data_IF_569566387697
#
_entry.id   IF_569566387697
#
_cell.length_a   1.000
_cell.length_b   1.000
_cell.length_c   1.000
_cell.angle_alpha   90.00
_cell.angle_beta   90.00
_cell.angle_gamma   90.00
#
_symmetry.space_group_name_H-M   'P 1'
#
loop_
_entity.id
_entity.type
_entity.pdbx_description
1 polymer ?
#
# COMPACT_ATOMS: atom_id res chain seq x y z
N UNK A 1 -19.41 10.92 3.58
CA UNK A 1 -19.95 10.30 3.50
C UNK A 1 -19.68 9.26 4.97
N UNK A 2 -20.09 9.64 6.50
CA UNK A 2 -19.41 8.79 7.12
C UNK A 2 -20.51 7.30 7.29
N UNK A 3 -20.03 6.45 7.29
CA UNK A 3 -20.51 5.01 7.70
C UNK A 3 -20.56 4.52 8.90
N UNK A 4 -19.36 5.08 9.35
CA UNK A 4 -19.22 4.36 11.10
C UNK A 4 -19.34 5.42 11.95
N UNK A 5 -19.48 6.62 11.59
CA UNK A 5 -20.15 7.87 12.40
C UNK A 5 -21.23 8.22 12.51
N UNK A 6 -21.98 8.57 13.46
CA UNK A 6 -23.23 9.24 13.61
C UNK A 6 -22.91 10.62 13.16
N UNK A 7 -24.21 11.28 12.62
CA UNK A 7 -24.31 12.58 11.93
C UNK A 7 -24.21 13.84 13.14
N UNK A 8 -25.47 13.81 13.70
CA UNK A 8 -25.32 14.45 14.77
C UNK A 8 -24.81 14.45 15.89
N UNK A 9 -24.35 13.44 16.68
CA UNK A 9 -23.45 12.55 17.26
C UNK A 9 -22.39 13.07 17.50
N UNK A 10 -21.51 12.76 16.37
CA UNK A 10 -20.06 12.77 16.10
C UNK A 10 -19.76 13.94 14.88
N UNK A 11 -20.32 13.89 14.05
CA UNK A 11 -19.65 14.43 12.81
C UNK A 11 -19.77 16.19 13.07
N UNK A 12 -20.78 16.23 12.89
CA UNK A 12 -21.84 17.93 13.08
C UNK A 12 -20.97 18.42 14.48
N UNK A 13 -21.17 17.59 15.71
CA UNK A 13 -20.64 18.66 16.90
C UNK A 13 -18.39 18.72 16.96
N UNK A 14 -18.17 17.81 16.18
CA UNK A 14 -16.93 17.80 15.70
C UNK A 14 -16.21 18.74 15.05
N UNK A 15 -17.29 18.61 13.98
CA UNK A 15 -16.87 20.21 12.71
C UNK A 15 -16.81 21.27 13.27
N UNK A 16 -18.29 21.40 14.25
CA UNK A 16 -18.30 22.72 15.01
C UNK A 16 -17.41 23.07 15.76
N UNK A 17 -16.40 21.87 16.25
CA UNK A 17 -15.09 22.53 17.25
C UNK A 17 -13.59 22.87 16.64
N UNK A 18 -14.20 22.05 15.15
CA UNK A 18 -12.98 22.42 14.32
C UNK A 18 -13.04 23.58 13.38
N UNK A 19 -14.10 24.59 13.82
CA UNK A 19 -14.57 26.28 13.58
C UNK A 19 -15.32 25.84 11.54
N UNK A 20 -15.12 24.83 11.82
CA UNK A 20 -16.55 24.62 10.05
C UNK A 20 -17.25 25.07 9.46
N UNK A 21 -17.15 25.88 8.41
CA UNK A 21 -18.32 26.60 8.01
C UNK A 21 -19.53 25.74 7.28
N UNK A 22 -20.61 25.29 7.83
CA UNK A 22 -21.32 24.25 8.24
C UNK A 22 -22.29 24.27 6.67
N UNK A 23 -22.80 25.74 6.12
CA UNK A 23 -23.34 26.33 4.98
C UNK A 23 -22.43 25.75 3.71
N UNK A 24 -21.29 25.34 4.03
CA UNK A 24 -20.28 24.50 3.07
C UNK A 24 -20.40 23.03 3.13
N UNK A 25 -20.90 22.39 4.03
CA UNK A 25 -20.97 20.83 4.26
C UNK A 25 -21.99 20.40 4.13
N UNK A 26 -21.79 19.58 2.90
CA UNK A 26 -22.98 18.52 2.51
C UNK A 26 -23.01 17.06 3.05
N UNK A 27 -23.68 16.91 4.17
CA UNK A 27 -24.32 15.36 3.88
C UNK A 27 -25.09 14.46 3.12
N UNK A 28 -24.58 13.42 1.98
CA UNK A 28 -25.39 12.73 1.26
C UNK A 28 -26.06 11.70 2.02
N UNK A 29 -27.64 11.46 1.77
CA UNK A 29 -28.32 10.66 2.77
C UNK A 29 -28.04 9.31 2.13
N UNK A 30 -28.73 8.03 2.71
CA UNK A 30 -27.74 7.10 1.80
C UNK A 30 -28.85 6.95 0.84
N UNK A 31 -28.46 6.04 -0.37
CA UNK A 31 -28.76 5.67 -1.04
C UNK A 31 -30.08 4.62 -0.89
N UNK A 32 -31.36 4.50 -1.17
CA UNK A 32 -32.56 3.76 -1.06
C UNK A 32 -32.92 2.62 -2.13
N UNK A 33 -33.07 1.68 -1.60
CA UNK A 33 -33.65 0.24 -2.44
C UNK A 33 -34.87 0.61 -2.87
N UNK A 34 -35.37 -0.26 -3.55
CA UNK A 34 -36.21 -0.52 -4.16
C UNK A 34 -37.83 -0.51 -3.44
N UNK A 35 -37.73 -0.97 -2.31
CA UNK A 35 -38.62 -0.41 -1.22
C UNK A 35 -38.47 0.84 -0.29
N UNK A 36 -37.51 1.45 -0.72
CA UNK A 36 -37.32 2.90 -0.07
C UNK A 36 -36.49 2.91 1.45
N UNK A 37 -36.20 2.00 1.88
CA UNK A 37 -35.19 1.42 3.05
C UNK A 37 -33.55 2.14 2.21
N UNK A 38 -33.51 2.61 3.76
CA UNK A 38 -31.60 2.95 3.76
C UNK A 38 -31.11 1.77 3.75
N UNK A 39 -30.23 1.74 2.24
CA UNK A 39 -29.67 1.03 2.05
C UNK A 39 -27.67 1.23 1.81
N UNK A 40 -26.76 0.73 2.06
CA UNK A 40 -25.50 1.25 1.97
C UNK A 40 -24.88 1.54 0.64
N UNK A 41 -24.16 2.71 0.38
CA UNK A 41 -23.61 3.33 -1.04
C UNK A 41 -22.60 2.07 -1.18
N UNK A 42 -22.90 1.96 -2.35
CA UNK A 42 -22.00 0.60 -3.40
C UNK A 42 -21.48 1.41 -4.75
N UNK A 43 -20.13 0.76 -4.92
CA UNK A 43 -19.13 0.88 -6.29
C UNK A 43 -19.15 -0.06 -6.72
N UNK A 44 -19.88 0.06 -8.22
CA UNK A 44 -20.17 1.03 -9.27
C UNK A 44 -21.20 1.67 -9.17
N UNK A 45 -22.33 0.73 -8.65
CA UNK A 45 -23.54 0.79 -8.96
C UNK A 45 -24.69 2.04 -8.06
N UNK A 46 -23.97 2.95 -7.53
CA UNK A 46 -24.03 4.18 -6.97
C UNK A 46 -23.49 5.21 -7.62
N UNK A 47 -22.63 5.29 -8.72
CA UNK A 47 -22.00 6.27 -8.72
C UNK A 47 -22.59 7.42 -9.47
N UNK A 48 -23.71 7.10 -10.27
CA UNK A 48 -24.64 7.88 -10.60
C UNK A 48 -25.01 8.84 -9.81
N UNK A 49 -25.85 8.01 -8.71
CA UNK A 49 -26.00 8.78 -7.34
C UNK A 49 -25.09 9.55 -6.88
N UNK A 50 -23.47 9.73 -6.45
CA UNK A 50 -22.68 10.54 -5.69
C UNK A 50 -22.98 11.58 -6.87
N UNK A 51 -22.26 11.57 -8.47
CA UNK A 51 -22.11 12.46 -9.50
C UNK A 51 -23.57 13.27 -9.05
N UNK A 52 -24.35 12.94 -9.33
CA UNK A 52 -25.39 13.78 -8.96
C UNK A 52 -25.10 15.22 -7.54
N UNK A 53 -24.62 14.37 -6.10
CA UNK A 53 -24.68 15.01 -4.88
C UNK A 53 -23.73 15.84 -5.02
N UNK A 54 -22.68 15.52 -6.31
CA UNK A 54 -21.26 16.28 -6.56
C UNK A 54 -21.77 17.75 -7.34
N UNK A 55 -22.69 17.30 -8.18
CA UNK A 55 -23.19 18.41 -8.83
C UNK A 55 -24.15 19.44 -8.43
N UNK A 56 -25.16 19.12 -7.66
CA UNK A 56 -26.18 19.91 -7.12
C UNK A 56 -25.77 20.59 -5.45
N UNK A 57 -24.39 19.87 -5.20
CA UNK A 57 -24.39 20.89 -3.86
C UNK A 57 -22.51 21.52 -4.32
N UNK A 58 -21.97 21.41 -5.42
CA UNK A 58 -21.07 21.88 -6.15
C UNK A 58 -19.22 21.31 -5.55
N UNK A 59 -19.67 20.24 -5.13
CA UNK A 59 -18.55 20.00 -4.00
C UNK A 59 -17.29 19.88 -4.49
N UNK A 60 -16.26 20.35 -3.94
CA UNK A 60 -15.05 20.30 -4.58
C UNK A 60 -14.12 19.15 -3.67
N UNK A 61 -14.57 18.53 -2.58
CA UNK A 61 -14.51 17.37 -1.66
C UNK A 61 -15.24 16.63 -1.36
N UNK A 62 -15.25 15.29 -1.70
CA UNK A 62 -15.91 14.43 -1.31
C UNK A 62 -14.98 13.24 -0.22
N UNK A 63 -15.41 13.18 0.51
CA UNK A 63 -15.12 12.33 1.95
C UNK A 63 -15.67 11.11 1.61
N UNK A 64 -14.94 9.82 1.78
CA UNK A 64 -15.63 8.29 1.52
C UNK A 64 -14.74 7.59 2.52
N UNK A 65 -15.41 7.56 3.83
CA UNK A 65 -14.95 6.58 5.36
C UNK A 65 -15.76 5.62 5.86
N UNK A 66 -15.50 4.41 5.68
CA UNK A 66 -14.01 4.20 4.74
C UNK A 66 -14.75 3.63 3.81
N UNK A 67 -13.53 3.35 2.87
CA UNK A 67 -13.47 3.05 1.60
C UNK A 67 -13.97 1.50 1.44
N UNK A 68 -13.85 0.57 2.30
CA UNK A 68 -13.99 -0.71 2.48
C UNK A 68 -15.44 -0.90 2.84
N UNK A 69 -16.16 0.05 3.21
CA UNK A 69 -17.44 -0.16 3.07
C UNK A 69 -18.28 0.06 1.98
N UNK A 70 -17.93 0.65 1.31
CA UNK A 70 -18.38 0.92 -0.51
C UNK A 70 -17.83 -0.15 -1.50
N UNK A 71 -17.58 -1.40 -1.05
CA UNK A 71 -17.24 -2.32 -1.91
C UNK A 71 -18.31 -2.90 -2.36
N UNK A 72 -18.87 -3.63 -3.28
CA UNK A 72 -19.80 -4.48 -3.31
C UNK A 72 -19.79 -5.99 -2.96
N UNK A 73 -20.37 -6.76 -2.59
CA UNK A 73 -20.37 -8.47 -1.65
C UNK A 73 -19.21 -8.48 -2.21
N UNK A 74 -19.64 -9.24 -3.89
CA UNK A 74 -19.06 -9.98 -4.97
C UNK A 74 -17.64 -9.91 -4.85
N UNK A 75 -17.23 -8.52 -5.07
CA UNK A 75 -15.83 -7.98 -5.52
C UNK A 75 -15.23 -8.55 -3.87
N UNK A 76 -14.51 -9.59 -4.59
CA UNK A 76 -12.88 -10.36 -3.57
C UNK A 76 -11.71 -9.52 -3.01
N UNK A 77 -11.58 -8.28 -2.11
CA UNK A 77 -10.58 -7.27 -1.77
C UNK A 77 -9.39 -7.88 -1.58
N UNK A 78 -8.87 -8.90 -1.98
CA UNK A 78 -7.66 -9.46 -2.10
C UNK A 78 -6.84 -9.50 -3.51
N UNK A 79 -8.30 -8.96 -4.15
CA UNK A 79 -7.38 -9.44 -5.95
C UNK A 79 -7.56 -7.88 -6.13
N UNK A 80 -6.29 -7.37 -6.56
CA UNK A 80 -6.14 -6.26 -7.37
C UNK A 80 -6.74 -5.31 -8.51
N UNK A 81 -6.97 -6.52 -9.45
CA UNK A 81 -7.64 -6.47 -10.40
C UNK A 81 -9.03 -5.88 -10.08
N UNK A 82 -9.49 -6.57 -9.18
CA UNK A 82 -11.28 -6.32 -9.46
C UNK A 82 -11.32 -5.14 -7.92
N UNK A 83 -10.34 -4.53 -7.70
CA UNK A 83 -10.22 -3.29 -6.59
C UNK A 83 -10.00 -2.20 -7.85
N UNK A 84 -9.40 -2.13 -8.67
CA UNK A 84 -8.74 -1.46 -9.71
C UNK A 84 -9.96 -0.76 -10.67
N UNK A 85 -11.15 -2.21 -11.18
CA UNK A 85 -11.82 -2.01 -12.19
C UNK A 85 -12.68 -1.15 -11.39
N UNK A 86 -13.13 -1.32 -9.91
CA UNK A 86 -13.90 -0.65 -9.06
C UNK A 86 -13.46 1.23 -8.96
N UNK A 87 -12.55 1.18 -8.39
CA UNK A 87 -11.70 2.39 -8.14
C UNK A 87 -11.62 3.49 -9.57
N UNK A 88 -11.45 2.73 -10.46
CA UNK A 88 -11.43 3.64 -12.24
C UNK A 88 -13.30 4.16 -12.02
N UNK A 89 -13.93 4.08 -11.83
CA UNK A 89 -15.19 4.95 -11.73
C UNK A 89 -15.03 6.27 -10.91
N UNK A 90 -14.43 6.07 -9.79
CA UNK A 90 -14.16 7.17 -8.94
C UNK A 90 -12.87 7.96 -9.96
N UNK A 91 -12.26 7.15 -10.34
CA UNK A 91 -10.90 8.27 -11.28
C UNK A 91 -11.74 9.24 -12.05
N UNK A 92 -12.92 8.64 -12.66
CA UNK A 92 -13.65 9.17 -14.14
C UNK A 92 -14.61 10.19 -13.51
N UNK A 93 -14.95 9.96 -12.27
CA UNK A 93 -16.22 10.55 -11.80
C UNK A 93 -15.20 12.02 -11.04
N UNK A 94 -14.29 11.73 -10.80
CA UNK A 94 -13.28 13.02 -10.13
C UNK A 94 -13.04 13.72 -11.51
N UNK A 95 -12.53 13.08 -12.43
CA UNK A 95 -12.29 13.93 -13.74
C UNK A 95 -13.16 14.85 -14.08
N UNK A 96 -14.76 14.24 -14.12
CA UNK A 96 -15.64 15.03 -14.58
C UNK A 96 -16.09 15.71 -13.96
N UNK A 97 -16.14 15.76 -12.60
CA UNK A 97 -16.79 16.62 -11.86
C UNK A 97 -15.42 17.78 -11.54
N UNK A 98 -14.33 17.20 -11.47
CA UNK A 98 -13.10 17.94 -11.21
C UNK A 98 -13.10 18.34 -9.37
N UNK A 99 -13.63 17.21 -9.03
CA UNK A 99 -14.13 16.78 -7.55
C UNK A 99 -12.72 16.10 -7.05
N UNK A 100 -12.12 16.69 -5.65
CA UNK A 100 -11.04 15.52 -5.08
C UNK A 100 -11.69 14.79 -4.31
N UNK A 101 -11.55 13.51 -4.88
CA UNK A 101 -12.10 12.10 -3.94
C UNK A 101 -11.21 11.78 -2.86
N UNK A 102 -11.28 11.78 -1.22
CA UNK A 102 -10.42 11.48 -0.38
C UNK A 102 -10.97 10.13 0.09
N UNK A 103 -10.39 9.16 0.10
CA UNK A 103 -10.90 7.78 0.64
C UNK A 103 -10.15 7.80 1.54
N UNK A 104 -10.75 7.46 3.06
CA UNK A 104 -10.10 6.44 3.86
C UNK A 104 -10.22 5.18 4.44
N UNK A 105 -8.99 4.84 4.92
CA UNK A 105 -8.88 3.64 4.77
C UNK A 105 -8.23 3.37 6.17
N UNK A 106 -8.48 1.92 6.96
CA UNK A 106 -7.76 1.78 8.05
C UNK A 106 -6.36 0.64 7.81
N UNK A 107 -4.66 0.72 8.35
CA UNK A 107 -4.25 0.19 8.49
C UNK A 107 -4.57 -1.71 8.39
N UNK A 108 -3.22 -2.46 7.84
CA UNK A 108 -3.43 -3.88 7.90
C UNK A 108 -3.14 -4.21 9.17
N UNK A 109 -3.40 -5.92 10.03
CA UNK A 109 -2.35 -5.79 11.15
C UNK A 109 -1.24 -6.42 10.74
N UNK A 110 -0.64 -6.52 9.88
CA UNK A 110 0.65 -6.66 9.51
C UNK A 110 1.54 -5.94 9.85
N UNK A 111 2.78 -6.27 11.01
CA UNK A 111 3.76 -5.51 11.48
C UNK A 111 4.94 -5.47 10.14
N UNK A 112 5.42 -4.22 10.36
CA UNK A 112 6.58 -4.43 9.70
C UNK A 112 6.75 -4.52 8.04
N UNK A 113 6.31 -3.36 7.71
CA UNK A 113 6.04 -3.25 6.63
C UNK A 113 5.81 -1.88 5.64
N UNK A 114 6.36 -1.04 4.94
CA UNK A 114 6.43 -0.01 4.01
C UNK A 114 5.10 0.49 4.39
N UNK A 115 4.80 1.66 4.70
CA UNK A 115 3.62 2.73 4.96
C UNK A 115 3.18 2.42 3.44
N UNK A 116 2.99 2.46 2.27
CA UNK A 116 2.56 2.61 1.34
C UNK A 116 1.68 0.92 1.25
N UNK A 117 2.13 -0.07 2.05
CA UNK A 117 1.38 -1.23 2.04
C UNK A 117 0.87 -1.55 3.48
N UNK A 118 0.88 -0.57 4.43
CA UNK A 118 0.15 -0.56 5.57
C UNK A 118 -1.28 -0.33 5.61
N UNK A 119 -1.44 -0.01 4.38
CA UNK A 119 -3.19 0.34 4.38
C UNK A 119 -3.77 -0.93 4.07
N UNK A 120 -5.08 -0.75 4.35
CA UNK A 120 -5.63 -2.36 4.71
C UNK A 120 -6.08 -2.68 3.02
N UNK A 121 -6.15 -4.06 2.30
CA UNK A 121 -7.00 -4.70 1.27
C UNK A 121 -5.43 -4.32 0.80
N UNK A 122 -6.34 -4.30 -0.88
CA UNK A 122 -5.37 -4.96 -2.02
C UNK A 122 -4.32 -3.41 -1.97
N UNK A 123 -3.15 -4.01 -3.03
CA UNK A 123 -2.22 -2.81 -3.18
C UNK A 123 -2.52 -1.72 -4.46
N UNK A 124 -3.77 -2.21 -5.12
CA UNK A 124 -4.49 -1.62 -6.34
C UNK A 124 -4.69 0.25 -5.38
N UNK A 125 -5.47 0.48 -4.28
CA UNK A 125 -5.44 1.65 -3.52
C UNK A 125 -4.19 2.77 -3.68
N UNK A 126 -3.21 1.96 -2.79
CA UNK A 126 -1.91 2.59 -3.33
C UNK A 126 -1.51 2.95 -4.61
N UNK A 127 -1.90 2.21 -5.77
CA UNK A 127 -1.24 2.27 -7.14
C UNK A 127 -2.15 3.13 -7.95
N UNK A 128 -3.45 3.79 -7.45
CA UNK A 128 -3.82 4.71 -8.12
C UNK A 128 -3.89 5.84 -7.90
N UNK A 129 -4.20 5.99 -6.55
CA UNK A 129 -3.97 7.56 -5.64
C UNK A 129 -2.94 8.08 -6.34
N UNK A 130 -3.19 9.61 -6.47
CA UNK A 130 -2.20 10.36 -6.68
C UNK A 130 -1.09 10.68 -5.27
N UNK A 131 -1.78 10.42 -3.84
CA UNK A 131 -1.30 11.08 -2.60
C UNK A 131 -2.04 10.18 -1.83
N UNK A 132 -0.97 9.40 -0.78
CA UNK A 132 -0.98 8.64 0.38
C UNK A 132 -0.65 9.57 1.45
N UNK A 133 -1.61 9.84 2.27
CA UNK A 133 -0.65 10.15 4.02
C UNK A 133 -0.88 9.27 4.69
N UNK A 134 -0.25 9.13 6.16
CA UNK A 134 -0.28 8.14 6.78
C UNK A 134 -0.40 8.84 7.89
N UNK A 135 -1.69 8.50 8.69
CA UNK A 135 -2.21 9.14 10.19
C UNK A 135 -1.69 8.15 11.67
N UNK A 136 -0.67 7.82 12.33
CA UNK A 136 -0.46 7.45 13.16
C UNK A 136 -0.49 8.02 14.65
N UNK A 137 -0.05 7.53 15.56
CA UNK A 137 0.40 7.43 16.83
C UNK A 137 2.02 7.62 16.53
N UNK A 138 2.41 8.50 17.01
CA UNK A 138 4.29 8.98 17.61
C UNK A 138 4.60 7.98 18.63
N UNK A 139 5.53 7.09 18.42
CA UNK A 139 6.16 5.90 19.61
C UNK A 139 6.49 6.47 21.16
N UNK A 140 6.78 8.35 21.22
CA UNK A 140 6.77 9.07 21.74
C UNK A 140 6.40 10.29 21.73
N UNK A 141 5.80 10.80 22.87
CA UNK A 141 5.65 12.84 22.37
C UNK A 141 6.92 13.59 21.73
N UNK A 142 6.68 14.40 21.00
CA UNK A 142 7.76 15.42 20.27
C UNK A 142 7.66 16.29 21.63
N UNK A 143 9.03 16.82 21.16
CA UNK A 143 9.44 18.05 22.28
C UNK A 143 8.14 18.94 22.18
N UNK A 144 7.57 19.20 21.27
CA UNK A 144 6.45 20.28 20.99
C UNK A 144 5.07 19.86 21.45
N UNK A 145 4.90 18.61 22.23
CA UNK A 145 3.93 17.64 22.30
C UNK A 145 2.87 16.82 21.37
N UNK A 146 3.80 16.94 20.41
CA UNK A 146 2.78 15.69 19.32
C UNK A 146 2.86 14.74 19.84
N UNK A 147 1.84 14.19 19.91
CA UNK A 147 1.41 12.67 19.91
C UNK A 147 1.14 11.92 19.18
N UNK A 148 0.80 12.61 17.53
CA UNK A 148 0.44 11.76 16.58
C UNK A 148 1.22 12.57 15.20
N UNK A 149 1.22 12.07 13.99
CA UNK A 149 1.48 12.33 12.95
C UNK A 149 1.11 12.59 11.95
N UNK A 150 0.52 12.92 10.91
CA UNK A 150 0.63 13.05 9.25
C UNK A 150 2.02 13.32 8.47
N UNK A 151 2.62 11.76 7.63
CA UNK A 151 3.18 11.56 6.76
C UNK A 151 2.91 11.38 5.33
N UNK A 152 3.49 11.80 4.43
CA UNK A 152 3.28 11.65 3.37
C UNK A 152 3.88 10.08 2.68
N UNK A 153 2.95 8.62 2.13
CA UNK A 153 3.78 7.95 2.30
C UNK A 153 3.92 7.61 0.42
N UNK A 154 2.85 8.49 0.06
CA UNK A 154 3.21 8.67 -2.24
C UNK A 154 2.74 9.97 -1.99
N UNK A 155 3.54 10.30 -3.32
CA UNK A 155 3.02 11.91 -3.82
C UNK A 155 3.82 11.73 -4.87
N UNK A 156 3.43 11.96 -6.76
CA UNK A 156 3.46 12.30 -7.98
C UNK A 156 3.78 13.59 -8.23
N UNK A 157 3.32 14.08 -7.54
CA UNK A 157 2.91 15.90 -8.72
C UNK A 157 4.09 17.30 -7.48
N UNK A 158 4.83 16.53 -6.14
CA UNK A 158 5.03 17.84 -5.57
C UNK A 158 6.60 17.10 -4.85
N UNK A 159 7.60 17.98 -4.63
CA UNK A 159 8.31 17.46 -3.33
C UNK A 159 7.59 16.70 -2.06
N UNK A 160 8.33 16.01 -0.90
CA UNK A 160 7.88 15.75 0.06
C UNK A 160 7.65 16.71 0.49
N UNK A 161 6.43 16.94 0.91
CA UNK A 161 6.03 17.51 2.51
C UNK A 161 7.08 16.95 3.77
N UNK A 162 7.13 17.98 4.74
CA UNK A 162 7.82 17.66 6.42
C UNK A 162 6.57 17.34 6.68
N UNK A 163 6.66 16.02 7.40
CA UNK A 163 5.73 15.42 8.21
C UNK A 163 5.29 16.66 9.50
N UNK A 164 4.07 16.25 9.73
CA UNK A 164 3.21 17.50 10.33
C UNK A 164 2.55 16.49 11.62
N UNK A 165 3.33 17.08 12.86
CA UNK A 165 2.43 16.82 14.10
C UNK A 165 1.61 17.15 14.69
N UNK A 166 0.97 16.29 15.59
CA UNK A 166 -0.37 17.03 16.43
C UNK A 166 -0.74 15.98 17.41
N UNK A 167 -1.56 17.02 18.41
CA UNK A 167 -2.17 16.66 19.36
C UNK A 167 -3.90 16.33 19.12
N UNK A 168 -4.91 15.87 20.22
CA UNK A 168 -5.74 16.03 20.01
C UNK A 168 -6.07 15.94 21.49
N UNK A 169 -6.98 17.35 21.87
CA UNK A 169 -7.55 18.36 23.05
C UNK A 169 -8.75 18.33 22.91
N UNK A 170 -9.64 18.27 24.19
CA UNK A 170 -10.97 18.50 24.18
C UNK A 170 -11.45 19.88 23.43
N UNK A 171 -12.36 20.12 23.13
CA UNK A 171 -12.67 21.61 22.82
C UNK A 171 -12.78 22.34 23.94
N UNK A 172 -12.69 23.83 23.36
CA UNK A 172 -13.24 24.66 24.56
C UNK A 172 -14.78 24.65 25.10
N UNK A 173 -15.38 24.38 24.38
CA UNK A 173 -16.74 24.38 24.28
C UNK A 173 -17.33 23.19 24.72
N UNK A 174 -16.73 21.86 24.38
CA UNK A 174 -17.10 20.70 25.16
C UNK A 174 -16.00 19.56 25.02
N UNK A 175 -15.96 19.38 26.39
CA UNK A 175 -14.71 18.43 26.84
C UNK A 175 -14.76 17.16 26.26
N UNK A 176 -16.20 16.23 25.65
CA UNK A 176 -15.93 15.04 24.92
C UNK A 176 -15.81 15.54 23.62
N UNK A 177 -15.92 16.05 23.25
CA UNK A 177 -15.27 16.71 21.55
C UNK A 177 -13.96 16.84 21.30
N UNK A 178 -13.48 15.76 20.46
CA UNK A 178 -11.92 16.38 20.16
C UNK A 178 -11.63 17.18 19.55
N UNK A 179 -10.50 18.49 19.46
CA UNK A 179 -10.25 18.82 18.00
C UNK A 179 -8.39 18.98 17.79
N UNK A 180 -8.26 19.12 17.09
CA UNK A 180 -6.80 19.00 16.44
C UNK A 180 -5.84 20.20 16.85
N UNK A 181 -5.05 19.96 17.58
CA UNK A 181 -3.91 21.07 18.03
C UNK A 181 -2.75 20.37 17.27
N UNK A 182 -2.20 21.60 16.16
CA UNK A 182 -1.06 21.15 15.26
C UNK A 182 0.32 21.63 16.39
N UNK A 183 1.02 20.89 16.03
CA UNK A 183 2.39 20.76 16.71
C UNK A 183 3.49 20.77 15.63
N UNK A 184 3.27 21.66 14.49
CA UNK A 184 4.60 22.07 13.85
C UNK A 184 4.91 20.68 12.95
N UNK A 185 5.99 20.82 12.76
CA UNK A 185 7.11 19.70 11.83
C UNK A 185 7.10 18.39 12.69
N UNK A 186 7.53 17.37 12.50
CA UNK A 186 7.69 16.24 13.17
C UNK A 186 9.50 15.56 11.94
N UNK A 187 10.39 15.28 12.63
CA UNK A 187 11.66 14.79 11.58
C UNK A 187 11.30 13.07 11.32
N UNK A 188 9.92 13.09 10.76
CA UNK A 188 10.24 11.20 10.08
C UNK A 188 9.24 11.09 8.96
N UNK A 189 9.55 9.61 8.67
CA UNK A 189 9.19 9.07 7.31
C UNK A 189 7.97 8.74 7.75
N UNK A 190 7.02 8.25 6.44
CA UNK A 190 5.58 7.31 7.08
C UNK A 190 5.92 6.19 7.21
N UNK A 191 6.77 5.60 6.74
CA UNK A 191 7.55 4.26 7.30
C UNK A 191 8.22 3.80 8.66
N UNK A 192 8.73 4.99 8.59
CA UNK A 192 9.14 5.53 10.94
C UNK A 192 8.36 5.49 11.11
N UNK A 193 6.82 6.39 10.97
CA UNK A 193 5.43 6.65 11.94
C UNK A 193 4.94 5.30 11.58
N UNK A 194 5.01 4.32 10.70
CA UNK A 194 4.00 3.09 10.80
C UNK A 194 4.95 1.49 11.48
N UNK A 195 6.22 2.19 12.32
CA UNK A 195 6.64 1.33 12.84
C UNK A 195 7.86 0.52 11.64
N UNK A 196 7.73 0.68 10.41
CA UNK A 196 9.03 -0.21 9.69
C UNK A 196 9.95 -0.03 9.91
N UNK A 197 10.66 1.04 10.47
CA UNK A 197 12.38 1.35 11.06
C UNK A 197 12.53 -0.05 11.53
N UNK A 198 11.74 -1.03 12.17
CA UNK A 198 12.29 -2.53 12.64
C UNK A 198 12.24 -3.87 11.71
N UNK A 199 11.28 -3.37 10.41
CA UNK A 199 11.32 -3.76 9.30
C UNK A 199 12.22 -4.20 8.04
N UNK A 200 13.20 -4.63 7.90
CA UNK A 200 14.21 -4.82 7.10
C UNK A 200 13.74 -4.51 6.01
N UNK A 201 13.96 -2.68 5.57
CA UNK A 201 13.65 -1.61 4.77
C UNK A 201 15.20 -2.57 4.15
N UNK A 202 14.85 -2.95 3.38
CA UNK A 202 16.14 -3.81 2.07
C UNK A 202 16.27 -2.84 1.55
N UNK A 203 17.51 -2.09 1.79
CA UNK A 203 17.49 -0.28 1.86
C UNK A 203 17.53 -0.69 -0.17
N UNK A 204 16.98 0.37 -0.74
CA UNK A 204 16.65 -0.30 -2.00
C UNK A 204 17.90 0.18 -3.29
N UNK A 205 18.34 1.11 -2.37
CA UNK A 205 19.62 1.49 -2.69
C UNK A 205 20.96 0.51 -2.60
N UNK A 206 21.38 -0.49 -1.76
CA UNK A 206 22.19 -1.41 -1.38
C UNK A 206 21.57 -3.04 -1.98
N UNK A 207 20.31 -2.81 -2.37
CA UNK A 207 19.54 -3.91 -2.52
C UNK A 207 19.73 -4.49 -4.63
N UNK A 208 19.76 -3.19 -5.13
CA UNK A 208 20.05 -3.12 -6.34
C UNK A 208 21.50 -3.43 -6.32
N UNK A 209 22.54 -3.06 -5.86
CA UNK A 209 23.47 -3.73 -5.87
C UNK A 209 23.94 -4.84 -5.75
N UNK A 210 22.99 -5.48 -4.35
CA UNK A 210 23.31 -7.03 -4.02
C UNK A 210 22.35 -7.82 -5.33
N UNK A 211 21.19 -7.24 -5.68
CA UNK A 211 20.62 -8.24 -6.78
C UNK A 211 21.06 -8.29 -7.87
N UNK A 212 22.13 -7.34 -7.84
CA UNK A 212 22.88 -7.24 -9.17
C UNK A 212 23.65 -8.29 -9.29
N UNK A 213 24.72 -8.62 -8.07
CA UNK A 213 25.73 -9.49 -7.87
C UNK A 213 24.76 -10.41 -7.68
N UNK A 214 23.72 -10.79 -7.18
CA UNK A 214 23.99 -11.95 -7.10
C UNK A 214 23.07 -12.60 -8.37
N UNK A 215 22.12 -11.83 -9.09
CA UNK A 215 22.93 -12.11 -11.36
C UNK A 215 23.82 -12.51 -11.56
N UNK A 216 24.75 -11.76 -11.12
CA UNK A 216 26.10 -12.13 -11.75
C UNK A 216 26.95 -13.67 -11.33
N UNK A 217 26.31 -13.77 -10.14
CA UNK A 217 26.87 -14.82 -9.67
C UNK A 217 25.95 -15.98 -10.06
N UNK A 218 24.77 -15.73 -10.18
CA UNK A 218 24.04 -17.16 -10.09
C UNK A 218 24.06 -17.32 -12.03
N UNK A 219 24.57 -16.53 -12.65
CA UNK A 219 25.22 -16.62 -14.29
C UNK A 219 26.32 -17.32 -14.33
N UNK A 220 27.18 -17.04 -13.27
CA UNK A 220 28.43 -17.76 -13.38
C UNK A 220 28.42 -19.30 -13.06
N UNK A 221 28.22 -19.48 -11.89
CA UNK A 221 27.88 -20.89 -11.17
C UNK A 221 26.88 -21.46 -11.65
N UNK A 222 26.10 -21.05 -12.46
CA UNK A 222 25.00 -22.16 -13.27
C UNK A 222 25.50 -22.42 -15.07
N UNK A 223 26.36 -21.37 -15.35
CA UNK A 223 27.43 -21.47 -16.65
C UNK A 223 27.73 -22.92 -17.30
N UNK A 224 28.19 -23.98 -16.12
CA UNK A 224 28.46 -25.07 -15.96
C UNK A 224 27.28 -26.15 -16.16
N UNK A 225 26.03 -25.93 -16.02
CA UNK A 225 25.18 -26.53 -16.01
C UNK A 225 24.10 -26.65 -14.67
N UNK A 226 22.87 -27.59 -14.98
CA UNK A 226 22.11 -27.16 -13.77
C UNK A 226 22.81 -27.69 -12.23
N UNK A 227 22.45 -27.11 -11.09
CA UNK A 227 23.54 -27.31 -9.60
C UNK A 227 22.22 -27.57 -8.85
N UNK A 228 22.33 -28.40 -8.03
CA UNK A 228 21.15 -28.37 -6.74
C UNK A 228 21.36 -27.21 -6.06
N UNK A 229 19.74 -26.35 -6.09
CA UNK A 229 19.15 -25.04 -5.41
C UNK A 229 19.23 -24.85 -4.19
N UNK A 230 19.65 -25.68 -2.81
CA UNK A 230 20.30 -25.40 -1.85
C UNK A 230 21.75 -25.00 -2.00
N UNK A 231 22.95 -25.75 -2.65
CA UNK A 231 23.72 -25.46 -2.97
C UNK A 231 24.17 -24.14 -3.60
N UNK A 232 23.04 -23.89 -4.90
CA UNK A 232 23.73 -22.52 -5.54
C UNK A 232 23.01 -21.26 -4.30
N UNK A 233 22.14 -21.20 -3.74
CA UNK A 233 21.99 -20.40 -2.74
C UNK A 233 23.00 -19.98 -1.88
N UNK A 234 23.01 -21.04 -1.14
CA UNK A 234 24.56 -20.84 -0.50
C UNK A 234 26.12 -19.95 -0.58
N UNK A 235 26.20 -20.84 -2.06
CA UNK A 235 27.19 -20.47 -2.92
C UNK A 235 26.93 -19.09 -2.83
N UNK A 236 25.87 -18.61 -3.53
CA UNK A 236 25.51 -16.89 -3.93
C UNK A 236 25.39 -15.75 -2.54
N UNK A 237 25.14 -16.30 -1.55
CA UNK A 237 25.32 -16.00 -0.58
C UNK A 237 26.49 -15.57 0.09
N UNK A 238 27.05 -16.59 0.02
CA UNK A 238 28.95 -16.51 0.14
C UNK A 238 29.57 -15.16 0.18
N UNK A 239 29.42 -15.47 -1.91
CA UNK A 239 30.00 -14.74 -2.68
C UNK A 239 29.46 -13.69 -2.59
N UNK A 240 28.53 -13.06 -2.45
CA UNK A 240 27.59 -11.76 -2.21
C UNK A 240 27.12 -11.06 -1.09
N UNK A 241 27.18 -11.75 -0.20
CA UNK A 241 26.47 -11.47 1.13
C UNK A 241 24.80 -11.39 1.39
N UNK A 242 24.36 -11.51 0.09
CA UNK A 242 22.85 -11.58 -0.31
C UNK A 242 22.11 -12.34 0.63
N UNK A 243 20.85 -11.80 1.00
CA UNK A 243 19.90 -12.60 1.92
C UNK A 243 19.49 -13.39 1.06
N UNK A 244 18.56 -15.15 1.12
CA UNK A 244 17.93 -15.80 0.61
C UNK A 244 16.79 -15.60 -0.53
N UNK A 245 15.95 -14.42 0.30
CA UNK A 245 15.06 -13.55 -0.76
C UNK A 245 15.86 -12.81 -1.89
N UNK A 246 16.59 -12.40 -1.77
CA UNK A 246 17.25 -11.90 -3.12
C UNK A 246 17.67 -12.34 -3.80
N UNK A 247 18.45 -13.85 -3.35
CA UNK A 247 19.05 -14.38 -4.13
C UNK A 247 17.70 -15.45 -4.89
N UNK A 248 17.03 -15.79 -4.29
CA UNK A 248 15.08 -16.33 -5.31
C UNK A 248 14.65 -14.77 -6.19
N UNK A 249 15.03 -13.99 -5.62
CA UNK A 249 14.45 -12.57 -6.42
C UNK A 249 15.12 -12.54 -7.49
N UNK A 250 16.25 -12.72 -7.80
CA UNK A 250 17.51 -12.78 -8.69
C UNK A 250 17.52 -14.19 -9.77
N UNK A 251 16.60 -14.92 -9.06
CA UNK A 251 16.52 -16.23 -10.01
C UNK A 251 14.65 -16.01 -10.62
N UNK A 252 14.34 -15.21 -10.33
CA UNK A 252 12.87 -15.14 -11.60
C UNK A 252 13.58 -14.12 -11.82
N UNK A 253 14.19 -13.10 -11.88
CA UNK A 253 14.65 -11.83 -13.11
C UNK A 253 15.57 -12.65 -14.15
N UNK A 254 16.04 -14.19 -13.92
CA UNK A 254 16.70 -14.45 -14.93
C UNK A 254 16.23 -15.64 -15.55
N UNK A 255 14.91 -16.05 -15.25
CA UNK A 255 13.77 -17.14 -15.31
C UNK A 255 14.67 -18.40 -15.54
N UNK A 256 15.71 -18.51 -14.26
CA UNK A 256 16.13 -19.90 -13.55
C UNK A 256 14.95 -21.12 -14.00
N UNK A 257 15.38 -22.01 -14.91
CA UNK A 257 14.72 -23.15 -15.09
C UNK A 257 14.75 -23.53 -13.66
N UNK A 258 13.53 -24.43 -12.75
CA UNK A 258 13.69 -24.94 -11.60
C UNK A 258 12.98 -26.44 -11.45
N UNK A 259 13.77 -27.41 -11.92
CA UNK A 259 13.24 -28.89 -11.83
C UNK A 259 13.45 -29.52 -10.88
N UNK A 260 12.19 -30.37 -10.35
CA UNK A 260 12.33 -31.08 -9.31
C UNK A 260 12.73 -32.53 -8.99
N UNK A 261 13.48 -33.17 -8.24
CA UNK A 261 13.34 -34.72 -8.70
C UNK A 261 12.77 -35.21 -7.47
N UNK A 262 12.42 -36.87 -7.64
CA UNK A 262 12.06 -37.27 -6.80
C UNK A 262 12.24 -38.50 -6.05
N UNK A 263 11.99 -38.97 -5.15
CA UNK A 263 12.78 -40.23 -4.65
C UNK A 263 11.97 -41.19 -5.16
N UNK A 264 12.45 -42.80 -4.23
CA UNK A 264 11.73 -43.90 -4.25
C UNK A 264 10.07 -43.83 -4.04
N UNK A 265 10.06 -43.12 -3.10
CA UNK A 265 8.68 -43.00 -2.15
C UNK A 265 8.05 -41.91 -2.59
N UNK A 266 8.26 -41.63 -3.90
CA UNK A 266 7.79 -40.09 -4.64
C UNK A 266 7.39 -39.20 -3.74
N UNK A 267 8.14 -38.81 -3.01
CA UNK A 267 8.37 -37.51 -2.35
C UNK A 267 9.45 -36.97 -3.32
N UNK A 268 9.54 -35.28 -2.80
CA UNK A 268 10.45 -34.66 -3.64
C UNK A 268 11.93 -34.64 -3.08
N UNK A 269 12.99 -35.48 -3.60
CA UNK A 269 14.30 -35.33 -3.07
C UNK A 269 14.80 -34.12 -3.17
N UNK A 270 15.39 -33.17 -4.26
CA UNK A 270 15.60 -32.17 -4.68
C UNK A 270 15.41 -31.18 -5.50
N UNK A 271 15.63 -29.94 -5.51
CA UNK A 271 15.27 -29.38 -6.46
C UNK A 271 16.69 -28.97 -7.59
N UNK A 272 17.22 -29.14 -8.71
CA UNK A 272 18.20 -28.26 -9.52
C UNK A 272 17.44 -26.93 -9.93
N UNK A 273 18.45 -26.00 -10.11
CA UNK A 273 18.81 -24.79 -11.18
C UNK A 273 19.20 -24.63 -11.87
N UNK A 274 18.96 -24.18 -13.34
CA UNK A 274 19.55 -24.17 -14.61
C UNK A 274 19.41 -22.30 -15.08
N UNK A 275 19.97 -22.37 -16.31
CA UNK A 275 19.71 -21.29 -16.81
C UNK A 275 18.97 -21.48 -17.99
N UNK A 276 18.07 -20.57 -18.15
CA UNK A 276 17.37 -20.74 -19.79
C UNK A 276 18.53 -20.69 -20.87
N UNK A 277 18.00 -21.22 -22.25
CA UNK A 277 19.24 -21.89 -22.90
C UNK A 277 19.53 -19.86 -23.77
N UNK A 278 18.75 -19.15 -23.51
CA UNK A 278 19.87 -18.06 -24.21
C UNK A 278 20.75 -17.32 -23.02
N UNK A 279 21.13 -18.15 -21.70
CA UNK A 279 21.95 -17.25 -20.76
C UNK A 279 22.85 -18.46 -20.78
N UNK A 280 22.55 -19.48 -21.29
CA UNK A 280 23.89 -20.90 -20.88
C UNK A 280 25.01 -20.35 -22.04
N UNK A 281 26.27 -20.28 -21.53
CA UNK A 281 27.28 -20.45 -22.33
C UNK A 281 27.63 -21.39 -23.17
N UNK A 282 27.76 -20.97 -24.70
CA UNK A 282 27.79 -21.63 -25.64
C UNK A 282 29.19 -22.33 -25.40
N UNK A 283 29.10 -23.70 -25.23
CA UNK A 283 30.88 -24.92 -24.86
C UNK A 283 31.09 -24.47 -26.17
N UNK A 284 32.31 -23.81 -26.38
CA UNK A 284 33.43 -23.44 -27.42
C UNK A 284 34.03 -24.98 -27.91
N UNK A 285 34.19 -25.05 -28.96
CA UNK A 285 34.91 -26.45 -29.59
C UNK A 285 36.03 -27.04 -28.98
N UNK A 286 36.81 -26.02 -28.13
CA UNK A 286 38.29 -26.36 -27.97
C UNK A 286 38.03 -27.13 -26.11
N UNK A 287 36.99 -27.33 -25.31
CA UNK A 287 37.06 -27.91 -24.07
C UNK A 287 37.19 -29.48 -24.07
N UNK A 288 37.43 -29.86 -25.25
CA UNK A 288 37.92 -31.18 -25.11
C UNK A 288 39.06 -31.66 -24.86
N UNK A 289 39.60 -32.14 -23.67
CA UNK A 289 41.30 -32.64 -23.39
C UNK A 289 41.09 -33.51 -24.01
N UNK A 290 42.05 -34.19 -25.16
CA UNK A 290 42.38 -35.93 -25.61
C UNK A 290 42.56 -36.59 -24.43
#
# INVERSE_FOLDING_TARGET
>A
MGIEDDEDDTIVPRLIAAGADLERIATLNRPVDEWGDARPFTIPDDIAWLRQGITETDAKLVVIDPISACMPENVKHGVDTSIRRVLMHLVELARETRCAILLVRHFNKAAGMSAKHRGGGSVAYSALVRSVISAAPLVRESEEGAKYALARAIGNLSKGPASIGYSLESSPDNEEVPVVAWRGTVDLTADQLVGADGAKVADARKTAPMRDAAKQALKQLLSAGPMRSDEVIEKVQQATGAGKGTVQSASKDLAVIKISHYGDDGAISHWTWELPPGLQRVKEPDDVEF
#
